data_IF_692412899522
#
_entry.id   IF_692412899522
#
_cell.length_a   1.000
_cell.length_b   1.000
_cell.length_c   1.000
_cell.angle_alpha   90.00
_cell.angle_beta   90.00
_cell.angle_gamma   90.00
#
_symmetry.space_group_name_H-M   'P 1'
#
loop_
_entity.id
_entity.type
_entity.pdbx_description
1 polymer ?
#
# COMPACT_ATOMS: atom_id res chain seq x y z
N UNK A 1 -105.25 -15.17 -6.74
CA UNK A 1 -104.74 -16.56 -6.01
C UNK A 1 -103.46 -16.89 -6.32
N UNK A 2 -102.31 -17.06 -5.80
CA UNK A 2 -101.41 -17.69 -5.39
C UNK A 2 -100.53 -17.50 -4.02
N UNK A 3 -100.64 -18.10 -2.93
CA UNK A 3 -99.98 -17.97 -1.58
C UNK A 3 -98.93 -18.86 -1.16
N UNK A 4 -97.56 -18.64 -1.41
CA UNK A 4 -96.99 -19.00 -0.42
C UNK A 4 -95.34 -18.20 -0.44
N UNK A 5 -94.85 -18.39 0.65
CA UNK A 5 -94.23 -19.10 1.25
C UNK A 5 -93.14 -18.17 2.19
N UNK A 6 -93.33 -18.06 3.59
CA UNK A 6 -92.37 -17.30 4.69
C UNK A 6 -91.18 -18.24 5.25
N UNK A 7 -90.11 -18.08 4.27
CA UNK A 7 -88.53 -18.77 5.09
C UNK A 7 -87.56 -18.03 6.00
N UNK A 8 -88.04 -18.53 7.31
CA UNK A 8 -87.34 -17.25 8.41
C UNK A 8 -86.19 -17.44 8.36
N UNK A 9 -85.43 -16.72 7.78
CA UNK A 9 -83.62 -16.20 7.76
C UNK A 9 -83.46 -16.30 9.71
N UNK A 10 -82.56 -17.44 10.06
CA UNK A 10 -82.08 -16.82 11.24
C UNK A 10 -80.47 -15.78 11.02
N UNK A 11 -80.30 -15.03 11.76
CA UNK A 11 -79.54 -14.29 12.08
C UNK A 11 -78.27 -14.48 12.59
N UNK A 12 -77.23 -15.01 12.16
CA UNK A 12 -75.94 -14.93 12.48
C UNK A 12 -75.00 -13.52 12.18
N UNK A 13 -75.14 -12.80 13.90
CA UNK A 13 -74.05 -12.13 13.57
C UNK A 13 -72.91 -12.60 14.09
N UNK A 14 -72.18 -12.52 12.87
CA UNK A 14 -70.73 -12.52 12.57
C UNK A 14 -70.00 -10.89 13.14
N UNK A 15 -69.55 -11.26 14.64
CA UNK A 15 -68.59 -10.35 14.58
C UNK A 15 -67.89 -9.64 14.06
N UNK A 16 -67.62 -8.64 13.32
CA UNK A 16 -66.65 -7.84 12.96
C UNK A 16 -65.42 -7.73 13.85
N UNK A 17 -64.30 -8.69 13.57
CA UNK A 17 -62.87 -8.32 14.86
C UNK A 17 -62.26 -7.14 13.74
N UNK A 18 -62.23 -6.06 14.42
CA UNK A 18 -61.63 -5.13 14.25
C UNK A 18 -60.25 -5.40 13.63
N UNK A 19 -60.09 -5.02 12.26
CA UNK A 19 -59.12 -5.32 11.23
C UNK A 19 -57.60 -4.73 12.15
N UNK A 20 -56.86 -4.90 13.09
CA UNK A 20 -55.49 -4.26 13.81
C UNK A 20 -54.94 -4.23 12.12
N UNK A 21 -54.57 -2.73 12.39
CA UNK A 21 -53.69 -2.40 11.59
C UNK A 21 -51.60 -2.72 11.56
N UNK A 22 -51.71 -3.65 10.49
CA UNK A 22 -50.53 -4.58 10.95
C UNK A 22 -49.32 -3.61 10.99
N UNK A 23 -48.70 -4.28 12.01
CA UNK A 23 -47.42 -3.37 13.04
C UNK A 23 -46.34 -2.68 11.96
N UNK A 24 -46.13 -1.87 12.06
CA UNK A 24 -44.86 -1.14 10.90
C UNK A 24 -43.48 -1.20 11.51
N UNK A 25 -42.45 -1.24 10.80
CA UNK A 25 -41.38 -0.40 11.49
C UNK A 25 -41.40 0.96 11.48
N UNK A 26 -40.76 1.41 12.61
CA UNK A 26 -40.49 3.10 12.70
C UNK A 26 -39.10 3.29 12.53
N UNK A 27 -38.64 3.85 11.36
CA UNK A 27 -36.92 4.36 11.70
C UNK A 27 -37.15 6.11 11.37
N UNK A 28 -36.13 6.24 11.89
CA UNK A 28 -35.41 7.81 12.24
C UNK A 28 -33.77 7.64 11.74
N UNK A 29 -33.42 8.77 11.49
CA UNK A 29 -32.48 8.75 10.92
C UNK A 29 -31.90 10.16 10.97
N UNK A 30 -30.65 10.15 11.91
CA UNK A 30 -29.50 11.51 12.28
C UNK A 30 -28.56 11.26 12.20
N UNK A 31 -27.88 12.83 12.21
CA UNK A 31 -26.00 12.68 11.80
C UNK A 31 -25.51 13.74 12.07
N UNK A 32 -24.66 13.52 12.28
CA UNK A 32 -23.71 14.59 12.71
C UNK A 32 -21.86 15.00 12.26
N UNK A 33 -21.63 15.77 12.01
CA UNK A 33 -20.46 16.08 11.27
C UNK A 33 -19.58 16.35 12.43
N UNK A 34 -18.14 15.86 12.87
CA UNK A 34 -17.22 16.52 12.88
C UNK A 34 -17.20 17.85 13.39
N UNK A 35 -17.25 18.38 14.65
CA UNK A 35 -17.10 20.40 14.80
C UNK A 35 -15.36 20.64 14.18
N UNK A 36 -16.14 21.79 13.19
CA UNK A 36 -14.71 22.30 12.67
C UNK A 36 -15.19 23.22 11.55
N UNK A 37 -14.55 23.75 10.84
CA UNK A 37 -14.45 24.20 9.32
C UNK A 37 -13.49 23.05 8.83
N UNK A 38 -13.80 23.20 7.11
CA UNK A 38 -13.57 22.29 6.15
C UNK A 38 -12.43 23.14 5.24
N UNK A 39 -11.63 22.44 4.28
CA UNK A 39 -11.35 22.88 3.36
C UNK A 39 -11.54 22.08 2.14
N UNK A 40 -11.40 22.98 0.96
CA UNK A 40 -11.58 21.58 -0.48
C UNK A 40 -11.06 20.68 -0.19
N UNK A 41 -10.95 19.48 -1.05
CA UNK A 41 -10.18 18.43 -1.20
C UNK A 41 -10.15 17.41 -0.22
N UNK A 42 -10.83 18.08 1.25
CA UNK A 42 -10.95 17.43 2.62
C UNK A 42 -11.99 16.47 2.75
N UNK A 43 -11.51 14.97 3.57
CA UNK A 43 -12.59 14.05 3.59
C UNK A 43 -13.60 15.07 4.86
N UNK A 44 -14.90 14.82 4.98
CA UNK A 44 -15.32 15.39 5.63
C UNK A 44 -15.89 14.36 6.52
N UNK A 45 -15.70 13.95 7.77
CA UNK A 45 -16.42 12.44 8.38
C UNK A 45 -17.73 12.78 8.94
N UNK A 46 -18.50 11.93 8.67
CA UNK A 46 -20.07 12.49 9.03
C UNK A 46 -20.54 10.70 9.61
N UNK A 47 -20.66 11.03 10.73
CA UNK A 47 -21.78 9.96 11.79
C UNK A 47 -23.22 9.66 11.48
N UNK A 48 -23.32 8.99 11.11
CA UNK A 48 -24.89 8.88 10.78
C UNK A 48 -25.82 7.76 11.48
N UNK A 49 -26.74 7.68 12.18
CA UNK A 49 -27.25 6.80 13.35
C UNK A 49 -28.42 6.63 12.45
N UNK A 50 -29.20 5.50 12.95
CA UNK A 50 -30.53 5.37 12.32
C UNK A 50 -30.97 3.96 13.20
N UNK A 51 -32.05 4.76 13.75
CA UNK A 51 -33.10 3.66 15.05
C UNK A 51 -34.40 3.31 14.52
N UNK A 52 -34.82 2.00 14.58
CA UNK A 52 -35.94 1.82 14.80
C UNK A 52 -36.61 1.58 16.09
N UNK A 53 -37.52 2.27 15.84
CA UNK A 53 -38.71 2.71 16.98
C UNK A 53 -39.38 2.21 16.98
N UNK A 54 -40.05 1.12 15.90
CA UNK A 54 -41.04 0.26 15.79
C UNK A 54 -40.99 -0.96 16.27
N UNK A 55 -42.02 -1.72 16.22
CA UNK A 55 -41.98 -2.67 17.23
C UNK A 55 -41.78 -3.83 15.70
N UNK A 56 -41.71 -3.80 14.95
CA UNK A 56 -41.26 -4.70 13.40
C UNK A 56 -39.88 -4.59 12.90
N UNK A 57 -39.01 -5.57 13.20
CA UNK A 57 -37.57 -5.52 12.18
C UNK A 57 -37.98 -4.91 10.72
N UNK A 58 -36.78 -4.04 10.55
CA UNK A 58 -36.62 -3.59 9.02
C UNK A 58 -35.36 -4.00 8.34
N UNK A 59 -35.55 -5.11 7.51
CA UNK A 59 -35.08 -5.38 6.72
C UNK A 59 -35.05 -4.64 4.90
N UNK A 60 -33.46 -4.29 4.16
CA UNK A 60 -33.28 -3.87 3.04
C UNK A 60 -33.17 -2.34 3.26
N UNK A 61 -33.48 -1.78 4.59
CA UNK A 61 -33.08 -0.73 4.82
C UNK A 61 -31.64 0.35 3.98
N UNK A 62 -31.87 1.02 3.45
CA UNK A 62 -30.96 1.50 2.14
C UNK A 62 -31.13 3.12 2.95
N UNK A 63 -29.61 3.93 2.77
CA UNK A 63 -29.33 5.34 2.82
C UNK A 63 -28.77 6.05 1.78
N UNK A 64 -29.59 6.91 1.20
CA UNK A 64 -28.60 8.17 -0.47
C UNK A 64 -28.49 9.83 0.62
N UNK A 65 -27.58 10.09 -0.02
CA UNK A 65 -27.47 11.07 0.20
C UNK A 65 -27.40 12.58 -1.06
N UNK A 66 -27.97 13.34 -0.69
CA UNK A 66 -28.02 14.59 -1.86
C UNK A 66 -27.90 15.66 -1.39
N UNK A 67 -26.80 16.71 -1.96
CA UNK A 67 -26.82 18.48 -2.60
C UNK A 67 -28.02 18.57 -1.89
N UNK A 68 -27.92 19.77 -1.37
CA UNK A 68 -29.11 20.93 -1.15
C UNK A 68 -28.41 22.05 -1.73
N UNK A 69 -27.72 22.79 -0.50
CA UNK A 69 -27.05 23.61 -1.16
C UNK A 69 -25.29 24.44 -1.02
N UNK A 70 -24.72 25.30 -1.50
CA UNK A 70 -23.65 25.24 -1.69
C UNK A 70 -22.52 24.61 -2.20
N UNK A 71 -21.21 24.53 -1.60
CA UNK A 71 -20.79 23.34 -2.09
C UNK A 71 -20.94 21.91 -2.25
N UNK A 72 -20.77 21.22 -3.38
CA UNK A 72 -20.74 20.31 -3.41
C UNK A 72 -20.68 18.71 -2.58
N UNK A 73 -21.30 18.39 -1.83
CA UNK A 73 -20.68 17.46 -0.54
C UNK A 73 -21.67 16.30 -0.93
N UNK A 74 -20.94 14.92 -1.58
CA UNK A 74 -21.20 13.82 -2.11
C UNK A 74 -20.44 12.75 -1.13
N UNK A 75 -21.39 11.64 -0.56
CA UNK A 75 -20.37 10.50 0.05
C UNK A 75 -20.65 9.58 -0.58
N UNK A 76 -19.65 9.17 -1.39
CA UNK A 76 -19.10 8.01 -1.75
C UNK A 76 -20.05 6.31 -2.02
N UNK A 77 -20.99 5.62 -2.53
CA UNK A 77 -21.88 4.57 -2.53
C UNK A 77 -21.18 3.61 -1.02
N UNK A 78 -19.36 3.38 -1.98
CA UNK A 78 -18.97 1.89 -0.29
C UNK A 78 -18.86 2.67 0.67
N UNK A 79 -18.59 3.57 1.02
CA UNK A 79 -19.09 4.30 2.44
C UNK A 79 -20.12 4.15 2.93
N UNK A 80 -21.29 3.87 2.88
CA UNK A 80 -22.65 3.48 2.80
C UNK A 80 -22.53 1.93 3.81
N UNK A 81 -21.73 0.79 3.64
CA UNK A 81 -21.37 -0.31 3.79
C UNK A 81 -22.61 -0.84 2.83
N UNK A 82 -23.42 -1.75 4.20
CA UNK A 82 -24.95 -2.72 3.80
C UNK A 82 -25.65 -1.59 3.53
N UNK A 83 -25.64 -0.65 3.92
CA UNK A 83 -26.71 0.49 3.44
C UNK A 83 -26.86 1.26 2.57
N UNK A 84 -25.95 1.14 1.98
CA UNK A 84 -25.51 1.97 0.28
C UNK A 84 -26.79 1.54 -0.72
N UNK A 85 -27.05 2.52 -1.69
CA UNK A 85 -28.77 3.03 -2.08
C UNK A 85 -28.51 1.87 -3.13
N UNK A 86 -27.86 1.16 -3.75
CA UNK A 86 -27.15 0.28 -4.94
C UNK A 86 -27.31 -0.97 -4.21
N UNK A 87 -27.19 -1.41 -3.05
CA UNK A 87 -26.80 -2.38 -2.40
C UNK A 87 -28.28 -2.82 -1.88
N UNK A 88 -28.32 -4.29 -1.43
CA UNK A 88 -29.46 -5.23 -1.16
C UNK A 88 -30.48 -4.33 -0.07
N UNK A 89 -29.41 -3.44 0.70
CA UNK A 89 -29.77 -2.75 2.06
C UNK A 89 -29.61 -3.65 3.32
N UNK A 90 -29.41 -2.77 4.45
CA UNK A 90 -28.89 -3.63 5.98
C UNK A 90 -30.75 -4.31 6.64
N UNK A 91 -30.28 -4.37 7.22
CA UNK A 91 -31.32 -4.64 9.21
C UNK A 91 -31.21 -3.82 9.82
N UNK A 92 -32.35 -3.20 10.62
CA UNK A 92 -32.21 -2.55 11.59
C UNK A 92 -33.39 -3.17 12.52
N UNK A 93 -33.03 -3.85 13.77
CA UNK A 93 -34.28 -4.65 14.26
C UNK A 93 -35.08 -3.92 15.20
N UNK A 94 -36.31 -4.14 15.65
CA UNK A 94 -37.62 -3.23 16.26
C UNK A 94 -36.62 -2.89 17.77
N UNK A 95 -36.65 -2.01 18.00
CA UNK A 95 -35.69 -1.11 18.89
C UNK A 95 -34.47 -0.77 18.92
N UNK A 96 -33.94 -1.21 17.70
CA UNK A 96 -32.06 -1.31 17.32
C UNK A 96 -31.67 -0.11 17.04
N UNK A 97 -30.52 0.32 17.47
CA UNK A 97 -29.86 1.46 16.47
C UNK A 97 -28.52 1.45 16.16
N UNK A 98 -28.21 1.38 15.03
CA UNK A 98 -27.42 1.02 14.32
C UNK A 98 -26.46 2.47 13.91
N UNK A 99 -24.88 2.63 13.67
CA UNK A 99 -24.20 3.64 13.82
C UNK A 99 -23.23 2.94 12.57
N UNK A 100 -22.78 4.42 11.72
CA UNK A 100 -22.19 4.24 10.30
C UNK A 100 -21.22 5.64 10.32
N UNK A 101 -20.08 4.68 10.04
CA UNK A 101 -19.31 6.31 9.83
C UNK A 101 -19.20 6.58 8.12
N UNK A 102 -19.37 7.57 7.82
CA UNK A 102 -19.33 7.89 6.14
C UNK A 102 -17.91 8.88 6.20
N UNK A 103 -17.57 8.88 5.16
CA UNK A 103 -16.78 9.90 4.57
C UNK A 103 -17.24 10.98 3.25
N UNK A 104 -17.43 12.30 3.50
CA UNK A 104 -18.03 12.89 2.50
C UNK A 104 -16.74 13.54 2.16
N UNK A 105 -16.81 14.12 0.09
CA UNK A 105 -16.23 14.16 -0.74
C UNK A 105 -17.13 15.58 -1.41
N UNK A 106 -15.67 16.88 -1.55
CA UNK A 106 -16.64 18.26 -1.82
C UNK A 106 -16.31 18.04 -3.53
N UNK A 107 -16.89 18.87 -4.19
CA UNK A 107 -16.69 19.44 -5.56
C UNK A 107 -17.10 20.32 -5.62
N UNK A 108 -16.39 21.29 -6.26
CA UNK A 108 -16.43 22.58 -6.22
C UNK A 108 -16.47 23.12 -4.93
N UNK A 109 -16.63 24.91 -4.87
CA UNK A 109 -16.24 25.80 -3.86
C UNK A 109 -17.46 26.78 -3.99
N UNK A 110 -18.31 26.64 -3.49
CA UNK A 110 -19.42 27.10 -3.24
C UNK A 110 -20.47 27.54 -2.14
N UNK A 111 -19.53 28.40 -0.87
CA UNK A 111 -19.55 28.57 0.53
C UNK A 111 -20.14 26.87 0.97
N UNK A 112 -20.40 27.05 2.03
CA UNK A 112 -21.28 26.02 3.76
C UNK A 112 -21.87 25.26 2.57
N UNK A 113 -21.50 24.09 2.51
CA UNK A 113 -22.51 22.94 2.31
C UNK A 113 -23.36 22.40 2.90
N UNK A 114 -24.57 22.53 2.02
CA UNK A 114 -25.83 21.24 2.92
C UNK A 114 -26.13 19.78 1.92
N UNK A 115 -25.92 18.98 2.99
CA UNK A 115 -26.67 17.88 2.44
C UNK A 115 -27.74 17.23 3.40
N UNK A 116 -28.79 16.86 2.59
CA UNK A 116 -29.47 15.89 2.94
C UNK A 116 -29.33 14.26 2.55
N UNK A 117 -29.73 13.60 4.06
CA UNK A 117 -29.06 12.18 3.95
C UNK A 117 -30.86 11.71 4.13
N UNK A 118 -30.91 10.67 3.77
CA UNK A 118 -32.62 10.24 3.36
C UNK A 118 -32.40 8.83 3.42
N UNK A 119 -33.40 7.99 4.42
CA UNK A 119 -33.47 6.68 4.20
C UNK A 119 -34.35 6.63 3.28
N UNK A 120 -34.06 4.80 2.59
CA UNK A 120 -34.82 4.76 1.43
C UNK A 120 -35.35 3.32 2.10
N UNK A 121 -36.88 3.48 2.63
CA UNK A 121 -37.19 2.32 3.17
C UNK A 121 -38.96 2.34 3.04
N UNK A 122 -39.74 1.66 2.61
CA UNK A 122 -41.13 1.88 1.79
C UNK A 122 -42.19 1.63 2.90
N UNK A 123 -41.92 0.68 4.05
CA UNK A 123 -42.92 0.28 5.07
C UNK A 123 -42.46 0.79 6.01
N UNK A 124 -42.53 2.02 6.04
CA UNK A 124 -42.24 2.75 7.70
C UNK A 124 -43.16 3.32 8.31
N UNK A 125 -43.78 3.68 9.44
CA UNK A 125 -44.98 3.85 9.90
C UNK A 125 -44.79 5.73 10.06
N UNK A 126 -43.51 6.06 10.23
CA UNK A 126 -43.42 7.50 10.02
C UNK A 126 -42.65 7.97 9.40
N UNK A 127 -42.91 8.51 8.15
CA UNK A 127 -41.92 9.20 7.08
C UNK A 127 -41.43 10.46 7.22
N UNK A 128 -41.93 11.37 8.39
CA UNK A 128 -41.18 12.55 8.42
C UNK A 128 -39.88 12.42 9.00
N UNK A 129 -39.14 11.25 10.30
CA UNK A 129 -37.88 11.22 10.15
C UNK A 129 -36.80 10.15 9.42
N UNK A 130 -37.63 10.29 8.36
CA UNK A 130 -36.51 9.58 7.05
C UNK A 130 -35.77 10.32 6.41
N UNK A 131 -35.28 11.84 6.94
CA UNK A 131 -34.42 12.34 6.38
C UNK A 131 -33.47 13.79 7.91
N UNK A 132 -32.56 13.84 7.15
CA UNK A 132 -31.57 14.53 8.00
C UNK A 132 -30.86 15.53 7.22
N UNK A 133 -30.59 16.60 8.05
CA UNK A 133 -29.82 17.39 7.40
C UNK A 133 -28.39 17.54 8.18
N UNK A 134 -27.19 17.90 7.33
CA UNK A 134 -25.80 18.34 7.88
C UNK A 134 -25.51 19.58 7.10
N UNK A 135 -25.12 20.76 7.92
CA UNK A 135 -24.56 21.76 7.66
C UNK A 135 -22.94 21.59 7.55
N UNK A 136 -22.30 21.97 6.69
CA UNK A 136 -20.73 21.84 6.94
C UNK A 136 -20.34 22.77 6.60
N UNK A 137 -19.53 23.67 7.40
CA UNK A 137 -18.94 25.03 7.41
C UNK A 137 -17.35 24.78 6.57
N UNK A 138 -17.53 25.49 5.29
CA UNK A 138 -16.15 25.66 4.36
C UNK A 138 -15.42 26.75 4.42
N UNK A 139 -13.99 26.58 4.17
CA UNK A 139 -13.04 27.95 4.44
C UNK A 139 -13.09 28.11 2.71
N UNK A 140 -13.43 28.94 2.48
CA UNK A 140 -13.52 29.29 0.50
C UNK A 140 -11.93 29.49 0.14
N UNK A 141 -11.75 28.80 -1.22
CA UNK A 141 -10.46 28.58 -1.70
C UNK A 141 -9.74 30.13 -2.01
N UNK A 142 -10.16 30.98 -1.77
CA UNK A 142 -9.67 32.50 -2.35
C UNK A 142 -9.04 32.87 -0.56
N UNK A 143 -9.59 32.20 0.62
CA UNK A 143 -8.15 32.69 1.42
C UNK A 143 -7.33 31.98 1.61
N UNK A 144 -6.09 32.32 1.24
CA UNK A 144 -4.42 32.49 1.52
C UNK A 144 -3.91 32.40 2.50
N UNK A 145 -3.10 30.95 2.17
CA UNK A 145 -2.38 30.60 3.60
C UNK A 145 -0.65 30.21 3.17
N UNK A 146 0.05 29.80 3.82
CA UNK A 146 1.28 29.23 3.18
C UNK A 146 1.52 28.00 4.25
N UNK A 147 2.31 26.90 3.82
CA UNK A 147 2.82 25.53 4.11
C UNK A 147 4.25 26.12 4.58
N UNK A 148 4.70 26.47 5.93
CA UNK A 148 6.04 26.33 6.49
C UNK A 148 6.82 25.26 7.59
N UNK A 149 7.68 24.90 7.59
CA UNK A 149 8.12 24.00 8.28
C UNK A 149 9.77 24.47 8.83
N UNK A 150 10.49 23.21 9.36
CA UNK A 150 11.71 22.79 9.27
C UNK A 150 12.01 21.49 9.15
N UNK A 151 13.14 20.83 8.40
CA UNK A 151 13.70 20.29 8.10
C UNK A 151 15.02 20.01 9.10
N UNK A 152 15.22 18.76 9.69
CA UNK A 152 16.71 18.23 10.19
C UNK A 152 16.47 17.17 10.44
N UNK A 153 17.75 16.51 10.65
CA UNK A 153 18.34 14.93 11.15
C UNK A 153 17.83 14.76 12.51
N UNK A 154 16.38 14.25 12.73
CA UNK A 154 16.22 13.38 13.46
C UNK A 154 16.75 12.08 14.42
N UNK A 155 17.87 12.49 14.99
CA UNK A 155 18.46 11.26 15.23
C UNK A 155 17.72 10.83 16.53
N UNK A 156 16.73 10.66 17.40
CA UNK A 156 16.19 9.96 18.34
C UNK A 156 14.98 9.70 17.42
N UNK A 157 14.63 9.89 16.66
CA UNK A 157 13.04 9.66 16.21
C UNK A 157 11.96 10.05 16.67
N UNK A 158 12.53 11.24 17.65
CA UNK A 158 11.21 11.96 18.17
C UNK A 158 10.26 12.58 17.63
N UNK A 159 10.39 12.87 16.46
CA UNK A 159 9.76 14.49 15.36
C UNK A 159 9.37 15.33 16.06
N UNK A 160 10.45 15.72 16.94
CA UNK A 160 10.81 17.28 17.27
C UNK A 160 12.42 17.60 16.88
N UNK A 161 12.67 19.23 16.81
CA UNK A 161 13.79 18.85 16.58
C UNK A 161 14.54 19.39 18.06
N UNK A 162 15.95 18.64 18.19
CA UNK A 162 16.42 18.57 19.40
C UNK A 162 18.02 19.13 19.30
N UNK A 163 18.35 19.70 20.36
CA UNK A 163 19.69 20.07 20.55
C UNK A 163 20.59 18.87 19.61
N UNK A 164 21.64 19.43 19.11
CA UNK A 164 22.40 18.78 17.86
C UNK A 164 21.92 18.04 17.25
N UNK A 165 20.61 18.26 16.48
CA UNK A 165 20.14 17.87 15.52
C UNK A 165 20.35 18.82 14.70
N UNK A 166 20.71 18.67 13.76
CA UNK A 166 21.17 19.70 12.56
C UNK A 166 19.97 19.79 11.20
N UNK A 167 20.26 21.11 10.95
CA UNK A 167 18.85 21.40 10.25
C UNK A 167 19.50 20.92 8.55
N UNK A 168 18.69 20.77 7.69
CA UNK A 168 19.16 20.00 6.38
C UNK A 168 18.45 20.98 5.55
N UNK A 169 19.63 21.67 5.11
CA UNK A 169 19.15 22.73 3.50
C UNK A 169 19.58 22.13 2.49
N UNK A 170 19.11 22.77 1.59
CA UNK A 170 19.02 22.46 0.39
C UNK A 170 17.74 21.90 -0.17
N UNK A 171 17.09 21.27 0.07
CA UNK A 171 16.25 20.17 -0.02
C UNK A 171 14.58 20.60 -0.52
N UNK A 172 14.18 20.34 -1.44
CA UNK A 172 12.87 20.93 -2.07
C UNK A 172 11.86 20.22 -1.63
N UNK A 173 10.37 20.96 -1.31
CA UNK A 173 9.27 20.76 -0.68
C UNK A 173 8.53 21.30 -1.84
N UNK A 174 7.42 20.46 -2.64
CA UNK A 174 6.68 20.58 -3.41
C UNK A 174 5.54 20.50 -3.29
N UNK A 175 4.48 21.11 -3.36
CA UNK A 175 2.87 21.45 -3.00
C UNK A 175 1.67 20.96 -4.15
N UNK A 176 1.21 20.23 -4.47
CA UNK A 176 0.36 20.06 -5.29
C UNK A 176 -1.16 19.78 -4.66
N UNK A 177 -1.92 20.27 -5.23
CA UNK A 177 -3.47 20.56 -5.27
C UNK A 177 -3.78 21.58 -5.76
N UNK A 178 -5.30 21.56 -5.67
CA UNK A 178 -6.42 21.98 -6.76
C UNK A 178 -5.84 22.31 -8.42
N UNK A 179 -5.08 21.56 -8.67
CA UNK A 179 -4.47 21.63 -10.37
C UNK A 179 -3.15 23.00 -10.00
N UNK A 180 -2.76 23.09 -8.62
CA UNK A 180 -1.75 24.08 -8.84
C UNK A 180 -0.54 23.46 -8.24
N UNK A 181 0.56 23.43 -8.81
CA UNK A 181 2.15 23.03 -7.98
C UNK A 181 2.91 24.46 -7.88
N UNK A 182 3.31 24.53 -6.40
CA UNK A 182 4.46 25.25 -6.13
C UNK A 182 5.33 24.85 -5.20
N UNK A 183 6.43 25.24 -5.25
CA UNK A 183 7.82 24.61 -4.42
C UNK A 183 8.51 25.42 -3.67
N UNK A 184 9.02 24.92 -2.67
CA UNK A 184 10.31 25.65 -2.08
C UNK A 184 11.43 25.04 -1.51
N UNK A 185 12.72 25.53 -1.43
CA UNK A 185 13.89 25.05 -0.49
C UNK A 185 14.20 25.10 0.75
N UNK A 186 14.78 24.35 1.16
CA UNK A 186 15.31 24.74 3.08
C UNK A 186 16.75 25.43 2.75
N UNK A 187 16.40 26.30 3.54
CA UNK A 187 17.40 27.37 4.17
C UNK A 187 18.52 26.57 4.92
N UNK A 188 19.76 27.87 5.04
CA UNK A 188 20.63 27.16 6.09
C UNK A 188 20.20 26.42 7.37
N UNK A 189 19.09 26.82 7.64
CA UNK A 189 18.18 26.71 9.29
C UNK A 189 17.61 25.68 9.02
N UNK A 190 17.24 25.11 7.86
CA UNK A 190 16.50 23.90 7.34
C UNK A 190 14.47 24.65 7.51
N UNK A 191 15.09 25.48 7.01
CA UNK A 191 13.37 26.13 7.16
C UNK A 191 12.60 26.52 5.42
N UNK A 192 11.61 25.78 5.51
CA UNK A 192 10.88 26.51 3.95
C UNK A 192 9.44 27.43 4.25
N UNK A 193 8.98 27.85 3.18
CA UNK A 193 7.87 28.60 3.32
C UNK A 193 7.51 28.63 1.74
N UNK A 194 6.11 27.44 1.63
CA UNK A 194 5.32 27.61 0.39
C UNK A 194 4.30 28.63 0.35
N UNK A 195 4.47 30.20 0.12
CA UNK A 195 3.57 31.05 0.70
C UNK A 195 2.09 31.14 -0.68
N UNK A 196 1.62 31.86 -0.63
CA UNK A 196 0.52 32.30 -1.51
C UNK A 196 -0.59 31.57 -1.90
N UNK A 197 -0.85 30.43 -0.71
CA UNK A 197 -1.45 28.64 -0.85
C UNK A 197 -2.91 29.36 -0.81
N UNK A 198 -3.69 29.14 -2.11
CA UNK A 198 -5.00 28.83 -1.72
C UNK A 198 -5.84 27.79 -0.66
N UNK A 199 -6.84 28.06 0.00
CA UNK A 199 -7.38 27.08 1.00
C UNK A 199 -7.66 25.74 0.51
N UNK A 200 -7.07 24.54 0.70
CA UNK A 200 -7.27 23.46 0.79
C UNK A 200 -6.52 22.39 1.14
N UNK A 201 -6.72 21.05 0.75
CA UNK A 201 -5.57 20.34 1.28
C UNK A 201 -4.18 19.65 0.04
N UNK A 202 -3.05 19.80 0.21
CA UNK A 202 -1.90 19.65 -0.26
C UNK A 202 -1.32 18.27 0.15
N UNK A 203 -0.95 17.64 -0.90
CA UNK A 203 -0.25 16.90 -1.21
C UNK A 203 1.23 17.38 -1.27
N UNK A 204 2.35 17.15 -0.11
CA UNK A 204 3.54 17.64 -0.19
C UNK A 204 4.53 16.85 -0.68
N UNK A 205 5.57 16.40 -1.56
CA UNK A 205 6.51 15.93 -1.96
C UNK A 205 7.95 16.54 -1.80
N UNK A 206 8.74 15.79 -1.11
CA UNK A 206 10.24 15.50 -1.04
C UNK A 206 11.21 15.70 -1.83
N UNK A 207 12.00 16.58 -2.37
CA UNK A 207 12.67 16.05 -3.15
C UNK A 207 14.39 16.49 -2.88
N UNK A 208 15.13 16.24 -3.65
CA UNK A 208 17.33 16.91 -3.69
C UNK A 208 17.18 16.24 -2.25
N UNK A 209 16.73 15.46 -1.36
CA UNK A 209 17.61 15.81 0.01
C UNK A 209 19.20 15.00 -0.39
N UNK A 210 19.94 15.67 1.21
CA UNK A 210 21.43 15.83 0.94
C UNK A 210 21.68 14.55 1.75
N UNK A 211 22.66 13.62 1.16
CA UNK A 211 23.75 13.19 1.65
C UNK A 211 22.73 11.28 2.45
N UNK A 212 21.92 11.06 1.42
CA UNK A 212 20.76 9.93 1.64
C UNK A 212 19.91 9.98 2.97
N UNK A 213 19.69 11.23 3.36
CA UNK A 213 19.11 11.73 4.91
C UNK A 213 17.50 11.22 3.76
N UNK A 214 16.34 10.28 4.68
CA UNK A 214 15.33 9.93 3.95
C UNK A 214 14.37 10.54 4.77
N UNK A 215 13.09 10.93 4.56
CA UNK A 215 11.87 11.51 4.80
C UNK A 215 10.53 10.24 4.87
N UNK A 216 9.79 10.57 5.84
CA UNK A 216 8.57 9.62 5.93
C UNK A 216 7.93 10.50 4.61
N UNK A 217 7.51 9.44 3.39
CA UNK A 217 7.32 10.25 2.11
C UNK A 217 5.30 10.24 2.71
N UNK A 218 4.92 11.30 1.94
CA UNK A 218 3.55 12.18 1.69
C UNK A 218 3.15 12.80 2.98
N UNK A 219 2.83 14.14 2.76
CA UNK A 219 1.87 14.80 3.48
C UNK A 219 0.78 15.32 3.11
N UNK A 220 -0.13 14.95 3.59
CA UNK A 220 -1.24 16.16 3.10
C UNK A 220 -1.50 16.90 4.41
N UNK A 221 -1.50 18.36 3.76
CA UNK A 221 -1.28 19.43 4.93
C UNK A 221 -2.60 20.22 4.72
N UNK A 222 -3.18 20.64 5.58
CA UNK A 222 -4.23 21.47 5.49
C UNK A 222 -3.71 23.07 5.29
N UNK A 223 -4.04 23.59 4.69
CA UNK A 223 -4.42 25.27 4.10
C UNK A 223 -5.59 25.48 4.64
N UNK A 224 -5.52 26.85 5.12
CA UNK A 224 -6.87 27.18 5.70
C UNK A 224 -6.39 28.85 5.98
N UNK A 225 -5.26 29.39 5.63
CA UNK A 225 -4.93 30.80 6.10
C UNK A 225 -4.29 31.03 7.76
N UNK A 226 -4.44 29.89 8.41
CA UNK A 226 -3.56 29.78 9.74
C UNK A 226 -2.48 28.91 9.54
N UNK A 227 -1.56 29.86 10.44
CA UNK A 227 0.08 29.06 10.22
C UNK A 227 0.19 28.21 10.78
N UNK A 228 0.69 26.83 10.49
CA UNK A 228 0.99 25.64 11.14
C UNK A 228 1.81 25.05 10.93
N UNK A 229 3.35 25.36 11.33
CA UNK A 229 4.79 25.25 10.75
C UNK A 229 4.86 23.72 10.95
N UNK A 230 5.64 22.97 10.28
CA UNK A 230 5.90 21.20 10.52
C UNK A 230 7.02 21.27 10.60
N UNK A 231 7.35 20.36 11.91
CA UNK A 231 8.27 19.98 12.15
C UNK A 231 8.51 18.56 11.44
N UNK A 232 9.57 18.49 10.57
CA UNK A 232 9.76 17.46 9.71
C UNK A 232 11.48 16.72 9.82
N UNK A 233 11.21 15.38 11.03
CA UNK A 233 12.67 14.67 11.06
C UNK A 233 12.56 13.39 10.13
N UNK A 234 13.86 14.45 9.46
CA UNK A 234 14.78 12.93 8.15
C UNK A 234 15.62 12.38 9.30
N UNK A 235 15.67 10.82 8.47
CA UNK A 235 16.29 9.82 8.99
C UNK A 235 17.52 9.44 8.12
N UNK A 236 19.06 8.78 9.07
CA UNK A 236 19.73 8.16 8.39
C UNK A 236 19.16 6.75 7.72
N UNK A 237 19.77 6.83 6.57
CA UNK A 237 19.16 4.93 6.30
C UNK A 237 19.65 3.74 7.43
N UNK A 238 18.05 2.77 7.56
CA UNK A 238 19.03 2.32 8.91
C UNK A 238 19.98 1.13 8.16
N UNK A 239 20.25 0.91 7.13
CA UNK A 239 21.43 0.31 6.18
C UNK A 239 22.99 0.56 6.15
N UNK A 240 22.69 1.87 7.10
CA UNK A 240 24.65 2.20 7.42
C UNK A 240 24.61 1.73 8.85
N UNK A 241 23.14 1.45 9.74
CA UNK A 241 23.64 0.45 11.10
C UNK A 241 23.46 -0.61 11.17
N UNK A 242 23.03 -1.07 10.06
CA UNK A 242 22.15 -2.57 10.07
C UNK A 242 22.48 -3.57 9.30
N UNK A 243 23.24 -3.95 8.74
CA UNK A 243 23.40 -5.78 8.16
C UNK A 243 22.63 -6.41 8.30
N UNK A 244 21.79 -6.64 7.29
CA UNK A 244 20.96 -7.91 7.16
C UNK A 244 22.07 -9.09 6.30
N UNK A 245 21.48 -10.12 6.32
CA UNK A 245 22.26 -11.58 5.08
C UNK A 245 20.77 -12.46 5.56
N UNK A 246 20.41 -13.25 4.70
CA UNK A 246 19.07 -14.55 4.40
C UNK A 246 20.28 -15.36 3.66
N UNK A 247 20.12 -17.05 4.54
CA UNK A 247 21.14 -18.00 4.00
C UNK A 247 19.95 -19.12 4.27
N UNK A 248 19.59 -19.73 3.27
CA UNK A 248 19.20 -21.25 3.11
C UNK A 248 20.39 -22.40 3.85
N UNK A 249 19.94 -22.92 4.43
CA UNK A 249 20.74 -23.98 5.35
C UNK A 249 20.98 -25.26 4.57
N UNK A 250 20.56 -25.53 3.15
CA UNK A 250 20.44 -26.45 2.33
C UNK A 250 20.60 -25.97 0.96
N UNK A 251 21.18 -26.41 -0.13
CA UNK A 251 21.87 -26.13 -1.76
C UNK A 251 20.47 -26.55 -2.34
N UNK A 252 19.56 -27.28 -1.68
CA UNK A 252 18.22 -27.83 -2.17
C UNK A 252 16.86 -28.11 -1.94
N UNK A 253 16.29 -28.04 -2.08
CA UNK A 253 14.71 -28.97 -1.41
C UNK A 253 14.19 -29.11 -2.55
N UNK A 254 13.18 -29.55 -2.13
CA UNK A 254 11.56 -30.21 -2.56
C UNK A 254 10.59 -29.46 -2.90
N UNK A 255 9.90 -29.23 -3.38
CA UNK A 255 8.51 -28.90 -3.44
C UNK A 255 7.89 -29.09 -2.47
N UNK A 256 7.13 -28.14 -1.61
CA UNK A 256 6.46 -28.92 -0.21
C UNK A 256 7.08 -29.05 0.74
N UNK A 257 8.64 -28.75 0.57
CA UNK A 257 9.74 -29.25 1.66
C UNK A 257 9.47 -27.93 2.82
N UNK A 258 9.95 -28.14 4.15
CA UNK A 258 10.01 -26.86 4.95
C UNK A 258 11.38 -26.48 4.95
N UNK A 259 11.78 -25.51 4.14
CA UNK A 259 12.84 -24.49 4.37
C UNK A 259 13.28 -24.20 5.21
N UNK A 260 14.61 -24.49 5.36
CA UNK A 260 15.20 -23.88 6.63
C UNK A 260 16.26 -22.53 6.06
N UNK A 261 15.94 -21.63 6.94
CA UNK A 261 16.70 -19.88 6.54
C UNK A 261 17.25 -19.68 8.27
N UNK A 262 18.28 -19.36 8.11
CA UNK A 262 19.58 -18.26 8.78
C UNK A 262 19.07 -17.05 8.29
N UNK A 263 18.16 -15.99 9.20
CA UNK A 263 18.52 -14.69 9.20
C UNK A 263 19.60 -14.08 10.12
N UNK A 264 20.29 -13.65 9.69
CA UNK A 264 21.25 -12.97 10.61
C UNK A 264 21.75 -11.11 10.13
N UNK A 265 21.14 -10.82 11.71
CA UNK A 265 21.28 -9.01 11.71
C UNK A 265 22.33 -9.28 12.72
N UNK A 266 22.89 -7.88 11.87
CA UNK A 266 24.06 -7.40 12.43
C UNK A 266 24.18 -5.76 12.31
N UNK A 267 23.86 -4.84 13.97
CA UNK A 267 24.22 -3.78 13.95
C UNK A 267 25.84 -3.29 14.38
N UNK A 268 25.98 -3.12 13.36
CA UNK A 268 27.10 -1.66 13.32
C UNK A 268 27.16 -0.72 14.00
N UNK A 269 26.09 0.09 14.29
CA UNK A 269 25.56 0.93 15.17
C UNK A 269 25.96 1.46 16.59
N UNK A 270 25.95 2.58 17.19
CA UNK A 270 26.51 2.53 18.75
C UNK A 270 25.34 2.63 19.37
N UNK A 271 23.95 2.13 19.08
CA UNK A 271 22.36 2.48 20.15
C UNK A 271 21.87 1.11 19.29
N UNK A 272 21.28 0.87 20.47
CA UNK A 272 20.38 -0.70 20.26
C UNK A 272 18.94 0.13 19.13
N UNK A 273 19.17 -0.93 17.86
CA UNK A 273 17.93 -1.37 17.37
C UNK A 273 17.13 -2.06 17.61
N UNK A 274 15.91 -1.19 17.88
CA UNK A 274 14.39 -1.91 18.06
C UNK A 274 13.32 -2.24 17.16
N UNK A 275 12.60 -2.97 17.02
CA UNK A 275 11.39 -2.88 16.28
C UNK A 275 11.55 -3.22 15.20
N UNK A 276 13.12 -3.94 14.82
CA UNK A 276 13.27 -4.72 13.24
C UNK A 276 12.45 -6.17 13.31
N UNK A 277 11.67 -5.45 11.96
CA UNK A 277 10.81 -6.33 11.22
C UNK A 277 11.04 -6.60 10.01
N UNK A 278 11.16 -8.07 9.46
CA UNK A 278 11.37 -8.75 7.80
C UNK A 278 10.47 -8.36 7.01
N UNK A 279 10.60 -7.46 6.11
CA UNK A 279 9.66 -6.89 4.69
C UNK A 279 10.19 -8.20 3.92
N UNK A 280 9.41 -9.66 3.54
CA UNK A 280 9.42 -10.23 2.45
C UNK A 280 8.82 -10.31 1.35
N UNK A 281 8.92 -10.70 0.03
CA UNK A 281 8.04 -11.03 -0.87
C UNK A 281 7.31 -9.82 -1.06
N UNK A 282 8.23 -8.43 -1.61
CA UNK A 282 7.60 -7.20 -1.99
C UNK A 282 7.33 -7.15 -3.36
N UNK A 283 7.85 -8.45 -4.28
CA UNK A 283 6.87 -8.42 -5.36
C UNK A 283 5.79 -9.23 -6.09
N UNK A 284 5.43 -10.06 -4.80
CA UNK A 284 4.39 -11.19 -5.27
C UNK A 284 4.70 -12.31 -6.17
N UNK A 285 6.10 -12.16 -6.30
CA UNK A 285 6.26 -13.24 -7.15
C UNK A 285 6.00 -15.29 -6.73
N UNK A 286 5.62 -16.12 -7.55
CA UNK A 286 5.55 -17.48 -7.05
C UNK A 286 6.31 -18.29 -6.65
N UNK A 287 8.02 -17.83 -6.19
CA UNK A 287 9.12 -18.46 -6.41
C UNK A 287 9.75 -18.18 -5.02
N UNK A 288 9.03 -17.19 -3.66
CA UNK A 288 9.22 -16.84 -3.26
C UNK A 288 9.10 -17.97 -1.48
N UNK A 289 9.41 -18.33 -0.57
CA UNK A 289 9.12 -19.09 0.41
C UNK A 289 8.03 -19.03 1.20
N UNK A 290 7.02 -19.57 1.00
CA UNK A 290 5.71 -19.27 1.68
C UNK A 290 5.82 -19.39 3.74
N UNK A 291 4.88 -18.71 3.62
CA UNK A 291 5.17 -18.44 5.62
C UNK A 291 6.01 -17.65 6.75
N UNK A 292 6.36 -16.41 5.88
CA UNK A 292 6.96 -15.78 5.75
C UNK A 292 6.37 -15.15 6.99
N UNK A 293 5.45 -14.95 6.74
CA UNK A 293 4.27 -13.67 8.02
C UNK A 293 3.87 -14.84 9.06
N UNK A 294 3.99 -15.93 8.70
CA UNK A 294 3.48 -16.50 10.27
C UNK A 294 4.84 -16.57 11.17
N UNK A 295 3.69 -16.30 12.40
CA UNK A 295 4.85 -16.06 13.54
C UNK A 295 5.24 -17.37 13.94
N UNK A 296 4.10 -18.55 13.84
CA UNK A 296 5.27 -20.05 14.54
C UNK A 296 6.46 -20.17 13.97
N UNK A 297 6.78 -19.45 12.50
CA UNK A 297 7.61 -19.67 12.21
C UNK A 297 9.20 -18.67 12.16
N UNK A 298 8.41 -17.89 12.15
CA UNK A 298 9.20 -16.46 11.94
C UNK A 298 9.82 -15.52 13.24
N UNK A 299 8.60 -16.18 14.53
CA UNK A 299 8.28 -15.09 15.75
C UNK A 299 8.10 -14.19 15.63
N UNK A 300 9.02 -12.75 15.90
CA UNK A 300 8.72 -11.48 15.92
C UNK A 300 9.41 -11.24 14.73
N UNK A 301 9.81 -11.18 13.75
CA UNK A 301 10.19 -10.82 12.55
C UNK A 301 9.19 -10.46 11.49
N UNK A 302 8.05 -10.87 11.45
CA UNK A 302 7.05 -10.50 10.42
C UNK A 302 6.46 -9.15 10.66
N UNK A 303 5.69 -8.31 9.21
CA UNK A 303 5.40 -7.63 9.71
C UNK A 303 3.71 -7.39 10.48
N UNK A 304 3.99 -6.25 11.34
CA UNK A 304 2.63 -5.96 12.23
C UNK A 304 2.83 -6.52 13.69
N UNK A 305 4.57 -7.00 13.90
CA UNK A 305 4.45 -7.55 15.24
C UNK A 305 5.47 -6.47 15.70
N UNK A 306 5.76 -6.72 16.42
CA UNK A 306 6.59 -6.49 17.64
C UNK A 306 7.89 -5.65 17.51
N UNK A 307 8.73 -6.42 16.39
CA UNK A 307 9.72 -6.60 15.68
C UNK A 307 10.76 -6.89 16.90
N UNK A 308 12.30 -7.23 16.46
CA UNK A 308 13.33 -7.54 17.32
C UNK A 308 14.42 -6.64 17.64
N UNK A 309 15.06 -6.61 18.82
CA UNK A 309 15.97 -5.63 18.68
C UNK A 309 17.41 -6.06 18.93
N UNK A 310 18.24 -5.40 18.34
CA UNK A 310 19.44 -5.66 18.55
C UNK A 310 20.42 -4.91 19.05
N UNK A 311 20.79 -5.31 20.05
CA UNK A 311 21.67 -4.51 20.22
C UNK A 311 23.20 -3.56 19.92
N UNK A 312 23.44 -2.57 20.24
CA UNK A 312 24.74 -1.68 19.65
C UNK A 312 25.89 -2.95 19.54
N UNK A 313 26.52 -3.08 18.30
CA UNK A 313 27.09 -3.79 18.29
C UNK A 313 26.79 -5.78 18.17
N UNK A 314 25.95 -5.94 18.78
CA UNK A 314 25.60 -7.27 18.65
C UNK A 314 25.50 -7.33 17.08
N UNK A 315 25.71 -8.88 16.99
CA UNK A 315 25.15 -9.80 15.69
C UNK A 315 24.33 -11.07 16.93
N UNK A 316 22.50 -10.81 15.97
CA UNK A 316 21.87 -12.05 16.41
C UNK A 316 21.27 -13.05 14.98
N UNK A 317 20.99 -13.99 15.30
CA UNK A 317 20.82 -14.83 14.85
C UNK A 317 19.76 -15.84 14.75
N UNK A 318 18.71 -15.53 13.75
CA UNK A 318 17.03 -16.39 14.08
C UNK A 318 17.58 -17.65 12.93
N UNK A 319 16.82 -18.62 13.72
CA UNK A 319 16.52 -19.97 12.41
C UNK A 319 14.95 -19.92 12.14
N UNK A 320 14.73 -19.09 10.64
CA UNK A 320 13.42 -19.13 10.44
C UNK A 320 12.69 -20.63 9.21
N UNK A 321 11.17 -20.44 9.19
CA UNK A 321 11.21 -21.68 8.22
C UNK A 321 10.58 -21.10 6.78
N UNK A 322 10.10 -21.59 6.08
CA UNK A 322 8.70 -21.46 4.99
C UNK A 322 8.71 -22.77 4.34
N UNK A 323 7.71 -22.88 3.38
CA UNK A 323 7.27 -23.88 2.74
C UNK A 323 7.65 -23.79 1.33
N UNK A 324 8.27 -24.86 0.63
CA UNK A 324 8.64 -24.21 -1.09
C UNK A 324 7.37 -24.45 -1.67
N UNK A 325 7.12 -23.17 -2.29
CA UNK A 325 5.85 -23.42 -3.19
C UNK A 325 5.92 -24.41 -4.26
N UNK A 326 4.77 -24.38 -5.03
CA UNK A 326 4.61 -25.57 -6.39
C UNK A 326 4.70 -24.55 -7.22
N UNK A 327 5.29 -23.14 -7.44
CA UNK A 327 5.38 -22.68 -8.80
C UNK A 327 7.16 -22.67 -8.62
N UNK A 328 7.66 -22.52 -7.53
CA UNK A 328 9.74 -22.89 -7.75
C UNK A 328 9.78 -23.99 -8.81
N UNK A 329 9.67 -24.83 -8.82
CA UNK A 329 9.59 -26.08 -9.43
C UNK A 329 9.98 -25.39 -11.34
N UNK A 330 9.11 -24.46 -11.54
CA UNK A 330 9.02 -24.10 -13.33
C UNK A 330 10.51 -23.18 -13.31
N UNK A 331 10.86 -22.65 -12.08
CA UNK A 331 12.22 -21.64 -11.95
C UNK A 331 13.39 -22.49 -11.38
N UNK A 332 12.83 -24.13 -10.94
CA UNK A 332 14.21 -24.65 -10.67
C UNK A 332 15.03 -24.12 -9.39
N UNK A 333 14.34 -23.14 -8.29
CA UNK A 333 14.30 -22.34 -7.58
C UNK A 333 13.64 -21.83 -6.76
N UNK A 334 14.53 -22.12 -5.90
CA UNK A 334 13.25 -21.21 -4.54
C UNK A 334 14.42 -20.28 -3.43
N UNK A 335 13.41 -19.15 -3.68
CA UNK A 335 14.25 -17.93 -3.02
C UNK A 335 13.46 -17.32 -1.38
N UNK A 336 14.25 -16.78 -1.06
CA UNK A 336 14.23 -15.68 0.08
C UNK A 336 14.52 -14.01 -0.11
N UNK A 337 14.14 -13.16 -0.23
CA UNK A 337 14.20 -11.89 -0.04
C UNK A 337 13.84 -10.69 0.78
N UNK A 338 14.22 -9.98 1.87
CA UNK A 338 13.46 -9.39 2.77
C UNK A 338 14.06 -8.29 2.70
N UNK A 339 13.62 -7.00 3.30
CA UNK A 339 14.04 -6.06 3.71
C UNK A 339 13.85 -5.95 5.55
N UNK A 340 14.56 -5.50 6.15
CA UNK A 340 15.06 -5.32 7.75
C UNK A 340 14.17 -4.02 8.18
N UNK A 341 13.88 -3.60 8.50
CA UNK A 341 13.78 -2.26 9.61
C UNK A 341 12.14 -2.07 10.40
N UNK A 342 12.50 -0.87 11.05
CA UNK A 342 11.17 -0.55 12.21
C UNK A 342 10.58 0.39 12.00
N UNK A 343 10.26 0.84 10.69
CA UNK A 343 8.96 2.02 10.30
C UNK A 343 8.99 2.10 8.68
N UNK A 344 8.38 1.73 8.05
CA UNK A 344 7.91 1.26 6.43
C UNK A 344 7.73 2.41 5.72
N UNK A 345 7.84 3.70 6.62
CA UNK A 345 7.75 4.76 5.98
C UNK A 345 9.08 4.75 5.37
N UNK A 346 10.04 4.02 5.62
CA UNK A 346 11.31 4.36 5.13
C UNK A 346 11.92 3.50 5.20
N UNK A 347 11.09 2.65 4.22
CA UNK A 347 11.62 1.43 3.30
C UNK A 347 12.87 1.30 2.32
N UNK A 348 12.78 2.66 1.84
CA UNK A 348 14.16 3.46 1.14
C UNK A 348 15.40 3.04 1.32
N UNK A 349 15.48 2.95 2.93
CA UNK A 349 16.52 2.80 3.89
C UNK A 349 16.95 1.73 4.35
N UNK A 350 16.12 0.46 4.15
CA UNK A 350 16.26 -0.73 5.10
C UNK A 350 17.46 -1.52 4.49
N UNK A 351 18.31 -2.08 4.94
CA UNK A 351 18.90 -2.98 4.59
C UNK A 351 18.75 -4.65 3.79
N UNK A 352 18.57 -4.66 2.54
CA UNK A 352 17.44 -6.26 1.64
C UNK A 352 18.93 -7.10 1.80
N UNK A 353 18.77 -8.21 1.93
CA UNK A 353 19.21 -9.30 2.05
C UNK A 353 18.33 -10.48 1.44
N UNK A 354 19.11 -11.12 0.39
CA UNK A 354 18.62 -12.21 -0.55
C UNK A 354 19.61 -13.47 -0.24
N UNK A 355 19.07 -14.19 -0.67
CA UNK A 355 19.22 -16.22 -1.20
C UNK A 355 18.66 -16.79 -1.77
N UNK A 356 18.98 -17.29 -2.47
CA UNK A 356 18.06 -18.69 -3.48
C UNK A 356 18.97 -20.15 -3.60
N UNK A 357 18.17 -20.80 -3.73
CA UNK A 357 18.64 -22.43 -3.46
C UNK A 357 17.92 -23.22 -4.29
N UNK A 358 18.64 -24.56 -4.65
CA UNK A 358 18.05 -25.18 -6.35
C UNK A 358 16.85 -25.85 -5.54
N UNK A 359 15.56 -25.92 -6.86
CA UNK A 359 14.40 -26.96 -6.43
C UNK A 359 14.46 -28.07 -7.43
N UNK A 360 15.07 -28.97 -7.06
CA UNK A 360 15.19 -30.33 -7.81
C UNK A 360 13.73 -30.67 -8.91
N UNK A 361 14.22 -31.42 -10.10
CA UNK A 361 13.15 -31.85 -10.93
C UNK A 361 12.97 -30.89 -12.23
N UNK A 362 13.59 -29.93 -13.16
CA UNK A 362 13.68 -29.33 -14.46
C UNK A 362 14.89 -30.11 -14.56
N UNK A 363 14.67 -30.30 -16.25
CA UNK A 363 15.77 -30.83 -16.50
C UNK A 363 16.87 -29.40 -17.49
N UNK A 364 18.00 -29.46 -17.46
CA UNK A 364 18.82 -28.70 -17.51
C UNK A 364 18.31 -28.30 -19.29
N UNK A 365 18.94 -27.29 -19.79
CA UNK A 365 18.18 -26.08 -20.94
C UNK A 365 19.13 -25.28 -21.60
N UNK A 366 19.15 -24.84 -23.27
CA UNK A 366 19.81 -24.30 -23.69
C UNK A 366 19.41 -22.76 -23.07
N UNK A 367 20.04 -22.09 -22.72
CA UNK A 367 19.82 -20.42 -22.02
C UNK A 367 20.85 -19.70 -23.19
N UNK A 368 20.24 -18.33 -23.92
CA UNK A 368 20.85 -17.46 -24.79
C UNK A 368 20.89 -16.16 -23.45
N UNK A 369 21.86 -15.74 -23.82
CA UNK A 369 22.37 -14.50 -23.09
C UNK A 369 22.18 -13.18 -24.56
N UNK A 370 21.81 -11.92 -24.48
CA UNK A 370 22.20 -10.73 -25.37
C UNK A 370 22.68 -10.03 -24.56
N UNK A 371 23.71 -9.80 -24.81
CA UNK A 371 24.40 -8.00 -24.40
C UNK A 371 23.99 -6.65 -24.82
N UNK A 372 23.44 -5.84 -24.53
CA UNK A 372 23.32 -5.02 -25.24
C UNK A 372 23.69 -3.40 -24.69
N UNK A 373 23.52 -2.54 -25.27
CA UNK A 373 23.58 -0.99 -24.79
C UNK A 373 22.42 -0.17 -25.80
N UNK A 374 21.77 -0.60 -24.25
CA UNK A 374 20.12 0.45 -24.68
C UNK A 374 20.52 2.02 -25.43
N UNK A 375 20.85 2.63 -26.64
CA UNK A 375 21.20 3.85 -27.07
C UNK A 375 19.60 4.33 -27.07
N UNK A 376 18.56 4.57 -27.32
CA UNK A 376 17.51 4.97 -27.14
C UNK A 376 16.60 5.12 -26.26
N UNK A 377 17.06 4.72 -24.97
CA UNK A 377 16.39 4.33 -23.61
C UNK A 377 15.46 3.87 -23.36
N UNK A 378 14.92 3.23 -24.34
CA UNK A 378 13.40 1.83 -23.89
C UNK A 378 13.10 0.92 -23.52
N UNK A 379 14.83 0.63 -22.97
CA UNK A 379 15.35 -0.95 -22.36
C UNK A 379 14.76 -1.98 -22.79
N UNK A 380 14.58 -2.43 -24.47
CA UNK A 380 14.48 -3.36 -24.80
C UNK A 380 15.68 -3.38 -26.16
N UNK A 381 16.04 -4.91 -26.42
CA UNK A 381 17.22 -5.24 -27.25
C UNK A 381 16.61 -4.69 -28.81
N UNK A 382 17.36 -3.86 -29.27
CA UNK A 382 16.90 -3.50 -31.05
C UNK A 382 18.24 -3.42 -32.06
N UNK A 383 17.75 -3.81 -33.18
CA UNK A 383 19.06 -3.76 -34.13
C UNK A 383 19.85 -2.73 -34.21
N UNK A 384 21.07 -3.01 -33.73
CA UNK A 384 22.80 -2.26 -33.79
C UNK A 384 23.18 -1.82 -32.18
N UNK A 385 22.50 -2.58 -30.96
CA UNK A 385 22.47 -2.29 -29.87
C UNK A 385 23.43 -3.73 -29.45
N UNK A 386 23.17 -4.45 -30.14
CA UNK A 386 24.22 -6.21 -29.30
C UNK A 386 25.54 -5.33 -29.23
N UNK A 387 26.14 -5.71 -28.27
CA UNK A 387 27.71 -5.85 -27.84
C UNK A 387 28.40 -6.81 -27.87
N UNK A 388 29.36 -6.85 -28.95
CA UNK A 388 30.37 -8.12 -29.40
C UNK A 388 31.39 -8.35 -28.12
N UNK A 389 31.72 -9.24 -28.56
CA UNK A 389 33.36 -9.76 -27.39
C UNK A 389 33.31 -9.33 -26.17
N UNK A 390 32.01 -9.93 -25.49
CA UNK A 390 32.04 -9.27 -23.93
C UNK A 390 32.08 -10.77 -23.54
N UNK A 391 32.68 -11.30 -22.52
CA UNK A 391 32.95 -12.23 -21.79
C UNK A 391 31.72 -12.59 -20.95
N UNK A 392 30.83 -13.67 -21.43
CA UNK A 392 29.76 -13.91 -20.04
C UNK A 392 30.18 -15.20 -19.61
N UNK A 393 30.01 -15.46 -17.97
CA UNK A 393 30.19 -16.42 -17.64
C UNK A 393 28.60 -16.29 -16.39
N UNK A 394 28.23 -17.82 -16.41
CA UNK A 394 27.36 -17.86 -15.43
C UNK A 394 27.62 -18.89 -14.64
N UNK A 395 27.16 -18.09 -13.56
CA UNK A 395 27.78 -18.24 -12.31
C UNK A 395 26.58 -18.94 -11.13
N UNK A 396 27.02 -20.66 -10.63
CA UNK A 396 25.45 -21.00 -9.71
C UNK A 396 25.70 -20.29 -8.57
N UNK A 397 24.74 -19.44 -8.18
CA UNK A 397 24.36 -18.72 -6.71
C UNK A 397 24.50 -20.40 -5.48
N UNK A 398 24.04 -20.82 -5.70
CA UNK A 398 24.35 -21.87 -4.40
C UNK A 398 26.00 -22.51 -4.06
N UNK A 399 26.81 -22.22 -4.91
CA UNK A 399 27.92 -22.83 -4.80
C UNK A 399 29.10 -21.83 -5.18
N UNK A 400 28.72 -21.00 -6.04
CA UNK A 400 29.74 -20.05 -6.60
C UNK A 400 30.29 -20.35 -7.65
N UNK A 401 29.89 -22.06 -8.40
CA UNK A 401 30.85 -22.09 -9.64
C UNK A 401 30.27 -21.35 -10.91
N UNK A 402 31.45 -21.37 -11.50
CA UNK A 402 31.13 -21.55 -12.80
C UNK A 402 30.49 -22.61 -13.95
N UNK A 403 29.61 -22.20 -13.84
CA UNK A 403 28.16 -23.54 -14.80
C UNK A 403 28.75 -23.57 -16.51
N UNK A 404 28.87 -22.12 -16.99
CA UNK A 404 29.09 -21.92 -18.71
C UNK A 404 29.75 -20.71 -18.70
N UNK A 405 29.98 -20.19 -19.72
CA UNK A 405 31.20 -19.41 -19.59
C UNK A 405 31.85 -19.35 -21.51
N UNK A 406 31.55 -18.09 -22.22
CA UNK A 406 31.47 -17.98 -23.90
C UNK A 406 31.67 -16.59 -24.12
N UNK A 407 31.79 -16.09 -24.98
CA UNK A 407 31.94 -14.27 -25.53
C UNK A 407 30.58 -13.99 -26.33
N UNK A 408 30.59 -13.18 -26.62
CA UNK A 408 29.14 -12.47 -27.24
C UNK A 408 29.54 -12.87 -28.69
N UNK A 409 28.80 -12.90 -29.83
CA UNK A 409 28.78 -12.79 -31.38
C UNK A 409 28.65 -11.05 -31.94
N UNK A 410 28.90 -10.87 -33.04
CA UNK A 410 28.47 -9.52 -33.62
C UNK A 410 26.92 -9.02 -33.17
N UNK A 411 26.20 -9.86 -32.83
CA UNK A 411 24.61 -9.46 -32.33
C UNK A 411 24.78 -9.18 -31.30
N UNK A 412 25.77 -8.70 -30.11
CA UNK A 412 25.83 -9.40 -28.39
C UNK A 412 24.85 -10.59 -27.98
N UNK A 413 25.05 -11.51 -28.97
CA UNK A 413 24.52 -13.02 -28.26
C UNK A 413 25.25 -13.84 -27.98
N UNK A 414 25.11 -14.62 -26.95
CA UNK A 414 25.75 -16.17 -26.70
C UNK A 414 24.90 -17.05 -26.15
N UNK A 415 25.20 -18.21 -26.91
CA UNK A 415 24.30 -19.41 -25.86
C UNK A 415 25.01 -20.27 -25.52
N UNK A 416 24.56 -20.91 -24.45
CA UNK A 416 24.98 -22.26 -23.92
C UNK A 416 24.08 -23.35 -23.76
N UNK A 417 24.49 -24.39 -24.40
CA UNK A 417 23.55 -25.60 -25.02
C UNK A 417 22.71 -25.93 -23.79
N UNK A 418 23.70 -26.10 -22.45
CA UNK A 418 23.48 -27.09 -21.75
C UNK A 418 23.40 -26.63 -20.29
N UNK A 419 22.62 -25.50 -19.71
CA UNK A 419 22.62 -24.62 -18.62
C UNK A 419 22.40 -25.63 -17.47
N UNK A 420 22.67 -26.31 -16.23
CA UNK A 420 21.79 -26.71 -15.31
C UNK A 420 20.66 -25.71 -14.73
N UNK A 421 20.05 -26.24 -14.82
CA UNK A 421 18.63 -25.72 -13.97
C UNK A 421 18.63 -25.09 -12.33
N UNK A 422 18.96 -23.55 -12.44
CA UNK A 422 18.58 -23.31 -11.10
C UNK A 422 19.07 -21.80 -11.06
N UNK A 423 19.51 -21.20 -9.95
CA UNK A 423 19.51 -19.23 -9.61
C UNK A 423 21.07 -19.42 -10.20
N UNK A 424 21.32 -18.39 -10.87
CA UNK A 424 22.45 -18.36 -11.40
C UNK A 424 22.33 -16.55 -12.03
N UNK A 425 24.38 -15.94 -11.33
CA UNK A 425 24.51 -14.86 -11.38
C UNK A 425 25.04 -14.84 -12.74
N UNK A 426 24.55 -13.55 -13.81
CA UNK A 426 25.34 -13.60 -14.98
C UNK A 426 26.31 -12.32 -14.60
N UNK A 427 27.60 -12.86 -14.88
CA UNK A 427 29.17 -11.70 -15.15
C UNK A 427 28.96 -11.49 -16.17
N UNK A 428 29.24 -10.40 -16.63
CA UNK A 428 29.97 -9.61 -17.79
C UNK A 428 31.10 -9.23 -17.88
N UNK A 429 32.27 -8.96 -18.59
CA UNK A 429 33.62 -8.77 -18.19
C UNK A 429 33.71 -8.82 -19.66
N UNK A 430 34.71 -7.38 -19.95
CA UNK A 430 34.86 -6.98 -21.15
C UNK A 430 35.69 -5.74 -20.90
N UNK A 431 36.52 -5.32 -22.27
CA UNK A 431 37.34 -4.19 -22.01
C UNK A 431 36.58 -2.91 -22.27
N UNK A 432 36.43 -2.24 -21.28
CA UNK A 432 35.47 -1.31 -21.33
C UNK A 432 33.85 -1.19 -21.10
N UNK A 433 33.33 -2.19 -21.01
CA UNK A 433 32.20 -2.61 -20.35
C UNK A 433 31.83 -2.81 -19.10
N UNK A 434 30.87 -2.21 -18.22
CA UNK A 434 30.13 -2.57 -16.92
C UNK A 434 28.53 -3.09 -17.49
N UNK A 435 27.97 -4.17 -16.44
CA UNK A 435 26.42 -4.09 -16.84
C UNK A 435 26.19 -3.10 -15.85
N UNK A 436 24.90 -2.60 -16.35
CA UNK A 436 23.87 -1.17 -15.51
C UNK A 436 23.36 -2.03 -14.59
N UNK A 437 22.69 -3.38 -14.56
CA UNK A 437 22.50 -4.06 -13.36
C UNK A 437 23.32 -5.42 -13.25
N UNK A 438 23.78 -6.02 -11.95
CA UNK A 438 24.01 -7.14 -12.38
C UNK A 438 22.58 -8.19 -11.38
N UNK A 439 22.15 -8.67 -12.08
CA UNK A 439 20.78 -9.17 -11.76
C UNK A 439 20.80 -11.04 -11.35
N UNK A 440 20.24 -11.71 -10.03
CA UNK A 440 20.06 -13.15 -10.13
C UNK A 440 19.50 -13.95 -11.67
N UNK A 441 18.69 -14.85 -12.26
CA UNK A 441 18.80 -15.02 -13.14
C UNK A 441 18.16 -16.58 -13.02
N UNK A 442 16.79 -16.80 -13.04
CA UNK A 442 16.61 -18.31 -13.05
C UNK A 442 16.35 -18.94 -14.37
N UNK A 443 17.68 -19.47 -14.09
CA UNK A 443 18.22 -20.19 -16.27
C UNK A 443 17.89 -21.56 -16.08
N UNK A 444 17.94 -21.90 -17.10
CA UNK A 444 17.67 -23.79 -17.13
C UNK A 444 16.47 -23.99 -17.09
N UNK A 445 15.88 -23.57 -16.06
CA UNK A 445 14.12 -23.87 -16.00
C UNK A 445 13.05 -23.39 -16.88
N UNK A 446 11.55 -24.26 -17.02
CA UNK A 446 11.20 -23.88 -17.90
C UNK A 446 10.55 -22.63 -18.17
N UNK A 447 10.82 -21.33 -17.02
CA UNK A 447 9.80 -20.26 -17.32
C UNK A 447 10.58 -19.49 -18.26
N UNK A 448 12.23 -19.47 -18.49
CA UNK A 448 12.95 -19.15 -19.22
C UNK A 448 13.93 -20.32 -20.03
N UNK A 449 13.04 -21.82 -20.25
CA UNK A 449 13.42 -22.23 -21.49
C UNK A 449 13.66 -21.45 -22.95
N UNK A 450 14.66 -21.13 -23.59
CA UNK A 450 14.36 -21.04 -25.15
C UNK A 450 14.51 -19.53 -25.39
N UNK A 451 14.01 -18.24 -24.21
CA UNK A 451 14.13 -16.85 -23.88
C UNK A 451 15.49 -16.45 -24.28
N UNK A 452 16.00 -15.79 -25.12
CA UNK A 452 16.52 -14.48 -24.74
C UNK A 452 16.79 -14.07 -23.30
N UNK A 453 17.96 -13.96 -22.68
CA UNK A 453 18.22 -12.88 -21.60
C UNK A 453 18.20 -11.71 -21.95
N UNK A 454 17.79 -10.79 -22.05
CA UNK A 454 18.64 -9.53 -22.34
C UNK A 454 19.42 -8.97 -21.29
N UNK A 455 20.89 -8.18 -21.15
CA UNK A 455 21.06 -7.89 -20.18
C UNK A 455 22.22 -6.32 -20.24
N UNK A 456 21.47 -5.10 -19.64
CA UNK A 456 21.81 -4.14 -20.35
C UNK A 456 23.47 -3.55 -19.77
N UNK A 457 23.84 -3.50 -20.40
CA UNK A 457 25.63 -2.73 -20.63
C UNK A 457 25.65 -1.57 -20.70
N UNK A 458 26.31 -0.83 -20.15
CA UNK A 458 27.29 0.60 -20.53
C UNK A 458 28.62 0.50 -20.22
N UNK A 459 29.43 1.63 -20.91
CA UNK A 459 30.88 1.71 -21.45
C UNK A 459 30.71 2.06 -19.44
N UNK A 460 32.56 1.42 -19.30
CA UNK A 460 33.28 1.14 -17.74
C UNK A 460 33.44 2.69 -17.91
N UNK A 461 33.71 3.71 -16.86
CA UNK A 461 33.75 4.95 -16.55
C UNK A 461 35.34 4.77 -16.24
#
# INVERSE_FOLDING_TARGET
MFRSMALAAALVTGFAVPAHAAEKADLAITAEVAPGTYVPDQQVPIKVTITNKGPVDAAGVRVTSSHVSGSFLTVPSHHWKEFAHTGRGGAVKAGETRTIDVAGSFYGNDGDARLKISLLFSNDANTADNQTFVDVDVIEADVRGSITGTLFGDLNKNGTQDDGEQPLAGTRFTARGGGLESSAVTDDGGRFEIADLPARMYQVDVYDLPDSWLVAAVRNVRVDGTPRPQEIGARRPLREALDARVEFERESYAVGAEAAVTVTLTNRGSTPLTGVTAGCDRDGDGVWIDGFDDPARWGDLPRGRAGVTVAAGETRVFRVTGLVPADAARHASVLVECDFGDDERYLAGFPNAFDATRVPGAPNSPVAITAYHDLDHDWAVDEGEGVAGLRVALVDLTDGRTVAEGDTGQDGKVLFADVVSGPHEVRIAGDGWQPVVTSMQHLGGCQRCQRAVPITVSPAA
#
